data_IF_544449018470
#
_entry.id   IF_544449018470
#
_cell.length_a   1.000
_cell.length_b   1.000
_cell.length_c   1.000
_cell.angle_alpha   90.00
_cell.angle_beta   90.00
_cell.angle_gamma   90.00
#
_symmetry.space_group_name_H-M   'P 1'
#
loop_
_entity.id
_entity.type
_entity.pdbx_description
1 polymer ?
#
# COMPACT_ATOMS: atom_id res chain seq x y z
N UNK A 1 12.02 46.29 -32.62
CA UNK A 1 11.32 45.70 -33.08
C UNK A 1 11.14 44.73 -32.10
N UNK A 2 10.08 44.88 -30.77
CA UNK A 2 9.83 44.24 -29.83
C UNK A 2 8.72 42.83 -30.29
N UNK A 3 8.97 41.85 -29.76
CA UNK A 3 7.85 40.55 -29.33
C UNK A 3 7.35 40.38 -28.04
N UNK A 4 6.40 40.75 -28.45
CA UNK A 4 5.58 40.22 -27.08
C UNK A 4 5.45 38.85 -26.02
N UNK A 5 5.77 39.05 -24.44
CA UNK A 5 5.40 38.44 -23.49
C UNK A 5 3.98 37.52 -24.29
N UNK A 6 4.20 36.48 -24.02
CA UNK A 6 3.37 35.41 -23.72
C UNK A 6 2.60 35.33 -22.02
N UNK A 7 1.81 36.07 -21.91
CA UNK A 7 1.27 35.48 -20.26
C UNK A 7 0.68 33.87 -20.02
N UNK A 8 1.58 34.12 -18.37
CA UNK A 8 1.39 32.76 -18.06
C UNK A 8 -0.31 32.75 -17.76
N UNK A 9 -0.97 31.56 -17.93
CA UNK A 9 -2.15 31.20 -17.72
C UNK A 9 -1.91 29.79 -16.74
N UNK A 10 -2.11 30.48 -15.63
CA UNK A 10 -2.06 29.06 -14.26
C UNK A 10 -3.59 28.58 -14.52
N UNK A 11 -3.14 27.36 -14.79
CA UNK A 11 -4.56 26.52 -14.50
C UNK A 11 -4.33 25.51 -13.58
N UNK A 12 -4.89 25.97 -12.23
CA UNK A 12 -5.12 24.98 -11.10
C UNK A 12 -6.12 24.32 -11.75
N UNK A 13 -6.08 22.94 -12.51
CA UNK A 13 -7.04 22.54 -12.76
C UNK A 13 -6.91 20.82 -11.85
N UNK A 14 -7.42 20.49 -10.69
CA UNK A 14 -7.20 19.24 -10.28
C UNK A 14 -8.10 18.33 -11.20
N UNK A 15 -7.15 17.22 -12.23
CA UNK A 15 -7.94 16.34 -12.64
C UNK A 15 -8.53 15.11 -11.89
N UNK A 16 -9.63 15.69 -11.86
CA UNK A 16 -10.82 14.37 -11.59
C UNK A 16 -10.44 12.98 -12.47
N UNK A 17 -10.07 12.26 -11.71
CA UNK A 17 -9.35 10.87 -12.21
C UNK A 17 -11.04 10.42 -12.71
N UNK A 18 -12.43 10.91 -12.05
CA UNK A 18 -13.59 10.70 -13.12
C UNK A 18 -13.12 10.41 -15.14
N UNK A 19 -12.38 11.04 -15.43
CA UNK A 19 -12.46 11.27 -16.71
C UNK A 19 -11.57 10.49 -17.46
N UNK A 20 -11.09 9.53 -16.89
CA UNK A 20 -9.69 8.61 -17.41
C UNK A 20 -10.66 7.17 -18.06
N UNK A 21 -11.98 6.88 -17.23
CA UNK A 21 -12.13 6.03 -17.92
C UNK A 21 -13.27 5.89 -19.36
N UNK A 22 -13.31 6.88 -19.85
CA UNK A 22 -13.91 7.27 -21.29
C UNK A 22 -13.11 7.40 -22.21
N UNK A 23 -11.67 7.08 -22.43
CA UNK A 23 -10.85 6.87 -23.71
C UNK A 23 -10.22 5.87 -24.06
N UNK A 24 -10.27 4.63 -23.35
CA UNK A 24 -10.01 3.08 -23.80
C UNK A 24 -10.55 1.90 -24.09
N UNK A 25 -11.69 2.45 -25.41
CA UNK A 25 -12.27 1.36 -25.41
C UNK A 25 -12.39 1.33 -27.39
N UNK A 26 -10.70 2.02 -27.66
CA UNK A 26 -11.09 1.77 -29.19
C UNK A 26 -9.29 1.58 -29.66
N UNK A 27 -8.36 0.83 -28.79
CA UNK A 27 -7.28 0.94 -28.74
C UNK A 27 -6.67 -0.42 -27.96
N UNK A 28 -7.34 -1.31 -27.30
CA UNK A 28 -6.78 -2.02 -26.43
C UNK A 28 -7.29 -3.52 -26.95
N UNK A 29 -7.72 -3.76 -27.89
CA UNK A 29 -8.34 -4.98 -28.15
C UNK A 29 -7.50 -6.28 -28.37
N UNK A 30 -6.07 -5.75 -29.01
CA UNK A 30 -5.45 -7.05 -29.00
C UNK A 30 -4.25 -7.32 -28.07
N UNK A 31 -3.71 -6.33 -27.23
CA UNK A 31 -2.90 -6.52 -26.14
C UNK A 31 -3.93 -6.93 -24.95
N UNK A 32 -4.96 -6.83 -24.78
CA UNK A 32 -5.80 -7.17 -23.85
C UNK A 32 -5.71 -9.10 -23.87
N UNK A 33 -6.20 -9.29 -25.09
CA UNK A 33 -6.36 -10.95 -25.75
C UNK A 33 -4.91 -11.98 -24.97
N UNK A 34 -3.86 -11.08 -25.51
CA UNK A 34 -2.55 -11.34 -25.14
C UNK A 34 -1.95 -12.02 -24.03
N UNK A 35 -2.45 -10.93 -22.83
CA UNK A 35 -2.36 -10.97 -21.47
C UNK A 35 -3.15 -11.81 -20.86
N UNK A 36 -4.42 -11.72 -21.06
CA UNK A 36 -5.30 -12.76 -20.23
C UNK A 36 -4.71 -14.25 -20.85
N UNK A 37 -4.65 -14.32 -21.99
CA UNK A 37 -3.94 -16.04 -21.67
C UNK A 37 -2.71 -16.38 -21.50
N UNK A 38 -2.05 -15.53 -21.07
CA UNK A 38 -0.25 -15.67 -20.49
C UNK A 38 -0.92 -15.67 -18.68
N UNK A 39 -2.00 -15.31 -18.33
CA UNK A 39 -2.12 -14.90 -16.82
C UNK A 39 -2.97 -16.40 -16.18
N UNK A 40 -3.42 -17.26 -17.45
CA UNK A 40 -4.34 -18.28 -17.33
C UNK A 40 -3.79 -19.21 -16.38
N UNK A 41 -2.36 -19.19 -16.81
CA UNK A 41 -1.35 -20.26 -15.99
C UNK A 41 -0.70 -20.09 -14.71
N UNK A 42 -1.26 -18.77 -14.41
CA UNK A 42 -0.95 -18.57 -12.97
C UNK A 42 -1.42 -18.06 -12.08
N UNK A 43 -3.07 -18.16 -12.53
CA UNK A 43 -4.13 -18.21 -11.66
C UNK A 43 -3.95 -19.86 -10.19
N UNK A 44 -3.96 -19.58 -9.46
CA UNK A 44 -4.80 -20.11 -8.29
C UNK A 44 -6.14 -20.44 -8.58
N UNK A 45 -6.87 -21.35 -8.13
CA UNK A 45 -8.28 -20.90 -8.36
C UNK A 45 -9.13 -19.62 -7.85
N UNK A 46 -9.94 -18.91 -8.24
CA UNK A 46 -9.90 -17.84 -7.65
C UNK A 46 -11.02 -17.92 -6.05
N UNK A 47 -10.46 -17.03 -5.32
CA UNK A 47 -11.15 -16.85 -4.09
C UNK A 47 -12.72 -17.17 -4.10
N UNK A 48 -13.40 -17.54 -3.05
CA UNK A 48 -14.85 -17.47 -3.08
C UNK A 48 -15.65 -16.70 -2.32
N UNK A 49 -16.66 -15.68 -3.08
CA UNK A 49 -17.37 -14.89 -2.25
C UNK A 49 -18.39 -15.44 -1.07
N UNK A 50 -17.82 -14.71 0.55
CA UNK A 50 -19.22 -15.56 1.13
C UNK A 50 -18.97 -14.63 2.34
N UNK A 51 -19.05 -15.18 3.80
CA UNK A 51 -19.12 -15.04 4.62
C UNK A 51 -17.68 -15.06 5.84
N UNK A 52 -16.85 -13.96 6.14
CA UNK A 52 -15.64 -14.12 6.31
C UNK A 52 -15.61 -14.90 7.87
N UNK A 53 -14.03 -15.19 8.59
CA UNK A 53 -14.17 -15.43 10.20
C UNK A 53 -14.86 -15.02 10.92
N UNK A 54 -14.69 -13.54 10.83
CA UNK A 54 -15.08 -12.39 11.66
C UNK A 54 -16.93 -11.96 11.87
N UNK A 55 -17.54 -12.85 10.56
CA UNK A 55 -19.06 -12.87 10.42
C UNK A 55 -19.32 -11.21 9.25
N UNK A 56 -20.73 -11.37 9.46
CA UNK A 56 -21.15 -10.71 8.52
C UNK A 56 -20.65 -8.63 9.00
N UNK A 57 -20.95 -8.01 8.31
CA UNK A 57 -20.66 -6.40 8.79
C UNK A 57 -22.00 -5.99 9.19
N UNK A 58 -21.99 -5.13 10.04
CA UNK A 58 -23.31 -4.59 10.83
C UNK A 58 -24.07 -4.00 9.24
N UNK A 59 -25.76 -4.23 9.48
CA UNK A 59 -25.82 -3.21 8.70
C UNK A 59 -26.29 -1.59 8.97
N UNK A 60 -25.79 -0.77 10.07
CA UNK A 60 -25.85 0.63 10.64
C UNK A 60 -24.01 0.41 11.36
N UNK A 61 -23.75 1.76 10.87
CA UNK A 61 -22.70 2.03 10.72
C UNK A 61 -22.72 2.75 12.41
N UNK A 62 -21.35 2.46 13.26
CA UNK A 62 -20.99 2.88 14.72
C UNK A 62 -20.97 4.53 14.45
N UNK A 63 -21.06 4.90 15.37
CA UNK A 63 -20.44 6.63 16.08
C UNK A 63 -19.81 6.83 15.47
N UNK A 64 -18.56 6.46 14.90
CA UNK A 64 -17.12 7.17 14.13
C UNK A 64 -17.71 6.86 12.94
N UNK A 65 -19.11 6.22 11.94
CA UNK A 65 -19.13 5.60 10.66
C UNK A 65 -18.63 4.40 10.43
N UNK A 66 -18.16 3.51 11.21
CA UNK A 66 -17.62 2.44 10.52
C UNK A 66 -18.87 1.19 10.59
N UNK A 67 -19.00 0.54 9.54
CA UNK A 67 -19.90 -0.95 9.70
C UNK A 67 -18.27 -1.74 9.78
N UNK A 68 -18.79 -2.68 11.02
CA UNK A 68 -17.76 -3.33 11.63
C UNK A 68 -18.80 -5.00 11.56
N UNK A 69 -18.15 -6.07 11.45
CA UNK A 69 -18.37 -7.55 12.07
C UNK A 69 -18.89 -7.22 13.91
N UNK A 70 -19.61 -7.94 14.18
CA UNK A 70 -20.08 -8.19 15.87
C UNK A 70 -18.78 -8.45 16.53
N UNK A 71 -18.62 -7.61 17.67
CA UNK A 71 -17.62 -7.86 18.77
C UNK A 71 -16.36 -6.52 18.31
N UNK A 72 -16.23 -6.42 16.94
CA UNK A 72 -15.24 -5.11 16.97
C UNK A 72 -15.98 -3.77 16.82
N UNK A 73 -15.22 -2.85 17.64
CA UNK A 73 -15.43 -1.49 17.64
C UNK A 73 -13.99 -0.58 17.54
N UNK A 74 -14.90 0.65 17.09
CA UNK A 74 -13.46 1.31 16.11
C UNK A 74 -13.72 2.90 17.02
N UNK A 75 -12.33 3.40 17.03
CA UNK A 75 -12.34 5.18 17.70
C UNK A 75 -11.41 5.91 16.45
N UNK A 76 -12.09 7.70 16.40
CA UNK A 76 -11.00 8.21 15.50
C UNK A 76 -9.52 8.64 16.30
N UNK A 77 -8.37 8.27 15.93
CA UNK A 77 -7.41 8.70 16.60
C UNK A 77 -6.89 9.64 16.48
N UNK A 78 -7.33 10.50 15.19
CA UNK A 78 -6.70 11.75 14.76
C UNK A 78 -7.48 12.12 13.46
N UNK A 79 -7.76 13.17 13.13
CA UNK A 79 -8.36 14.17 12.49
C UNK A 79 -6.98 15.41 11.67
N UNK A 80 -6.51 14.98 10.50
CA UNK A 80 -5.91 15.80 9.97
C UNK A 80 -6.61 17.48 9.82
N UNK A 81 -4.94 18.13 10.31
CA UNK A 81 -5.66 19.63 10.69
C UNK A 81 -5.71 19.83 12.23
N UNK A 82 -6.52 18.34 12.89
CA UNK A 82 -6.40 18.94 14.49
C UNK A 82 -5.38 18.63 15.39
N UNK A 83 -5.04 18.86 16.46
CA UNK A 83 -4.14 18.22 17.20
C UNK A 83 -4.41 17.14 17.71
N UNK A 84 -3.65 16.12 17.21
CA UNK A 84 -3.62 14.50 18.01
C UNK A 84 -4.51 14.35 19.77
N UNK A 85 -5.30 14.12 20.27
CA UNK A 85 -6.10 14.50 21.66
C UNK A 85 -4.55 13.11 22.73
N UNK A 86 -4.68 14.05 23.61
CA UNK A 86 -3.52 14.45 24.84
C UNK A 86 -1.85 14.71 24.08
N UNK A 87 -1.84 15.31 22.71
CA UNK A 87 -0.84 15.87 22.37
C UNK A 87 -0.53 17.20 22.29
N UNK A 88 0.50 17.87 21.74
CA UNK A 88 0.91 18.92 20.67
C UNK A 88 0.76 18.66 19.17
N UNK A 89 0.74 17.76 19.16
CA UNK A 89 1.28 17.74 17.33
C UNK A 89 0.17 17.89 16.46
N UNK A 90 -0.15 18.94 15.58
CA UNK A 90 -1.32 18.44 14.64
C UNK A 90 -1.10 17.80 13.84
N UNK A 91 -2.19 16.90 13.55
CA UNK A 91 -2.38 15.65 12.66
C UNK A 91 -1.84 16.18 11.14
N UNK A 92 -1.63 15.31 10.30
CA UNK A 92 -0.85 15.91 9.07
C UNK A 92 -1.81 15.59 7.60
N UNK A 93 -2.17 16.23 6.81
CA UNK A 93 -3.19 16.20 5.79
C UNK A 93 -2.65 14.50 4.89
N UNK A 94 -3.98 14.43 4.38
CA UNK A 94 -3.66 12.90 3.20
C UNK A 94 -3.02 11.89 4.33
N UNK A 95 -3.57 11.42 5.39
CA UNK A 95 -2.91 10.44 6.25
C UNK A 95 -3.14 8.83 5.09
N UNK A 96 -2.23 8.49 4.82
CA UNK A 96 -1.81 7.34 4.68
C UNK A 96 -1.11 5.52 5.11
N UNK A 97 -0.38 5.39 4.03
CA UNK A 97 0.51 4.27 4.40
C UNK A 97 1.39 4.19 6.01
N UNK A 98 1.04 3.31 6.75
CA UNK A 98 1.78 3.04 7.97
C UNK A 98 2.27 1.91 8.34
N UNK A 99 2.53 1.64 9.74
CA UNK A 99 3.32 0.42 10.21
C UNK A 99 3.37 0.65 11.73
N UNK A 100 3.24 -0.29 12.86
CA UNK A 100 3.41 -0.37 13.83
C UNK A 100 4.41 -0.83 14.45
N UNK A 101 5.25 -0.21 15.59
CA UNK A 101 6.77 -0.59 16.02
C UNK A 101 6.48 -0.51 17.32
N UNK A 102 6.80 -1.97 18.33
CA UNK A 102 6.87 -2.35 19.23
C UNK A 102 7.62 -1.52 20.10
N UNK A 103 7.13 -1.64 21.27
CA UNK A 103 8.13 -0.26 22.04
C UNK A 103 8.65 -1.34 23.27
N UNK A 104 9.84 -1.39 23.78
CA UNK A 104 9.94 -2.10 25.77
C UNK A 104 8.75 -1.92 26.66
N UNK A 105 8.55 -1.26 26.56
CA UNK A 105 7.26 -0.88 27.62
C UNK A 105 5.47 -1.73 27.47
N UNK A 106 5.66 -1.96 26.27
CA UNK A 106 4.94 -2.89 26.37
C UNK A 106 3.67 -2.12 25.13
N UNK A 107 4.28 -0.47 25.20
CA UNK A 107 3.61 -0.04 23.98
C UNK A 107 3.45 -0.26 22.60
N UNK A 108 3.26 0.94 22.09
CA UNK A 108 3.57 0.84 20.32
C UNK A 108 3.80 2.14 19.99
N UNK A 109 4.39 2.74 18.30
CA UNK A 109 3.93 3.48 17.96
C UNK A 109 3.64 3.22 16.49
N UNK A 110 2.38 4.01 16.23
CA UNK A 110 1.88 3.96 15.27
C UNK A 110 2.82 5.25 14.16
N UNK A 111 2.73 4.89 13.03
CA UNK A 111 3.88 5.77 11.66
C UNK A 111 2.56 5.98 10.66
N UNK A 112 2.32 7.46 9.93
CA UNK A 112 1.83 7.33 9.54
C UNK A 112 2.40 8.58 8.07
N UNK A 113 2.26 8.04 6.69
CA UNK A 113 3.04 8.90 5.83
C UNK A 113 1.44 9.94 5.72
N UNK A 114 2.07 11.31 4.76
CA UNK A 114 1.07 12.09 4.45
C UNK A 114 1.58 12.36 3.00
N UNK A 115 0.32 12.38 2.37
CA UNK A 115 0.61 11.80 0.81
C UNK A 115 -0.20 13.40 0.43
N UNK A 116 0.45 14.67 0.63
CA UNK A 116 0.36 15.81 0.32
C UNK A 116 1.96 16.38 -0.87
N UNK A 117 1.69 16.92 -1.33
CA UNK A 117 2.71 18.23 -2.18
C UNK A 117 2.53 19.44 -2.43
N UNK A 118 3.14 20.38 -2.01
CA UNK A 118 4.79 20.30 -1.11
C UNK A 118 4.42 19.86 -0.12
N UNK A 119 5.45 19.15 1.12
CA UNK A 119 5.21 19.35 2.81
C UNK A 119 4.42 17.78 3.03
N UNK A 120 4.87 16.87 2.52
CA UNK A 120 4.63 15.37 2.46
C UNK A 120 5.85 14.91 3.70
N UNK A 121 5.16 13.72 4.13
CA UNK A 121 6.57 13.38 5.05
C UNK A 121 5.68 12.17 5.87
N UNK A 122 5.73 11.97 7.23
CA UNK A 122 5.57 11.11 7.96
C UNK A 122 5.25 11.72 8.94
N UNK A 123 4.29 11.50 10.39
CA UNK A 123 4.32 11.67 11.20
C UNK A 123 4.05 10.44 12.49
N UNK A 124 4.27 9.94 13.47
CA UNK A 124 4.19 9.06 14.57
C UNK A 124 3.68 9.76 15.83
N UNK A 125 2.66 8.25 16.25
CA UNK A 125 1.46 8.13 17.73
C UNK A 125 2.20 7.66 18.08
N UNK A 126 2.00 7.49 19.46
CA UNK A 126 3.04 7.09 20.79
C UNK A 126 1.70 6.13 21.26
N UNK A 127 1.43 4.96 22.03
CA UNK A 127 0.52 4.34 22.59
C UNK A 127 1.44 3.65 23.74
N UNK A 128 0.80 3.76 24.78
CA UNK A 128 1.28 2.59 26.00
C UNK A 128 0.48 1.53 25.71
N UNK A 129 0.94 0.75 26.59
CA UNK A 129 0.83 -0.68 26.31
C UNK A 129 -1.04 -1.32 26.62
N UNK A 130 -1.76 0.03 26.94
CA UNK A 130 -3.32 -0.02 26.96
C UNK A 130 -4.10 0.30 25.87
N UNK A 131 -3.11 1.07 25.31
CA UNK A 131 -3.33 1.60 24.06
C UNK A 131 -3.48 3.04 24.07
N UNK A 132 -3.98 3.87 24.99
CA UNK A 132 -3.54 5.20 25.55
C UNK A 132 -2.68 6.26 24.83
N UNK A 133 -2.97 7.00 24.00
CA UNK A 133 -2.40 7.85 23.34
C UNK A 133 -1.36 9.10 24.29
N UNK A 134 0.13 8.81 24.56
CA UNK A 134 0.91 9.26 25.01
C UNK A 134 2.16 10.33 24.19
N UNK A 135 2.00 10.19 23.47
CA UNK A 135 2.63 11.74 22.57
C UNK A 135 2.41 10.96 20.86
N UNK A 136 2.94 12.66 20.22
CA UNK A 136 2.53 12.20 18.71
C UNK A 136 3.58 13.47 17.72
N UNK A 137 4.12 13.18 16.78
CA UNK A 137 5.50 14.24 16.52
C UNK A 137 5.62 13.85 15.24
N UNK A 138 6.20 14.59 14.30
CA UNK A 138 6.71 14.62 12.75
C UNK A 138 8.32 13.73 12.82
N UNK A 139 8.30 12.99 12.09
CA UNK A 139 9.28 12.08 11.62
C UNK A 139 10.24 12.24 10.38
N UNK A 140 9.34 12.75 9.22
CA UNK A 140 10.14 13.14 7.85
C UNK A 140 9.15 14.46 7.51
N UNK A 141 9.60 15.50 7.30
CA UNK A 141 9.11 16.48 6.56
C UNK A 141 10.25 17.09 5.18
N UNK A 142 8.95 17.68 4.54
CA UNK A 142 10.26 18.51 2.91
C UNK A 142 10.12 17.38 2.12
N UNK A 143 9.18 16.59 2.38
CA UNK A 143 8.63 15.54 0.45
C UNK A 143 7.68 15.66 -0.08
N UNK A 144 7.69 14.75 -0.74
CA UNK A 144 6.36 15.04 -1.66
C UNK A 144 5.48 13.73 -1.77
N UNK A 145 4.19 13.71 -1.99
CA UNK A 145 3.63 12.53 -1.85
C UNK A 145 4.10 11.72 -1.41
N UNK A 146 4.19 11.18 0.18
CA UNK A 146 4.32 9.82 0.47
C UNK A 146 3.13 9.04 0.85
N UNK A 147 3.10 8.21 -0.35
CA UNK A 147 1.55 7.56 -0.05
C UNK A 147 2.44 6.17 0.62
N UNK A 148 2.63 5.22 0.01
CA UNK A 148 2.03 3.72 1.41
C UNK A 148 4.19 3.37 1.73
N UNK A 149 4.55 2.25 1.72
CA UNK A 149 5.76 2.02 2.06
C UNK A 149 5.80 0.59 2.86
N UNK A 150 7.05 0.46 4.13
CA UNK A 150 7.14 -0.43 4.60
C UNK A 150 7.77 -0.67 5.94
N UNK A 151 7.43 -1.39 6.97
CA UNK A 151 8.16 -1.58 8.36
C UNK A 151 9.46 -2.36 7.53
N UNK A 152 10.52 -2.22 8.61
CA UNK A 152 12.13 -2.81 8.34
C UNK A 152 12.02 -3.73 9.86
N UNK A 153 12.50 -4.93 9.23
CA UNK A 153 12.81 -6.12 10.82
C UNK A 153 13.83 -5.22 11.69
N UNK A 154 14.30 -4.30 11.39
CA UNK A 154 15.41 -3.34 11.89
C UNK A 154 14.82 -2.14 13.25
N UNK A 155 13.31 -2.12 12.89
CA UNK A 155 12.61 -1.11 13.61
C UNK A 155 12.50 0.17 12.57
N UNK A 156 12.50 0.39 11.39
CA UNK A 156 12.67 1.83 10.94
C UNK A 156 11.26 1.91 9.95
N UNK A 157 10.70 2.68 9.61
CA UNK A 157 9.62 3.04 8.53
C UNK A 157 10.41 3.17 6.94
N UNK A 158 10.45 2.44 6.35
CA UNK A 158 10.49 3.11 4.86
C UNK A 158 8.78 4.18 4.56
N UNK A 159 9.16 5.09 4.15
CA UNK A 159 8.51 5.64 3.18
C UNK A 159 8.36 5.92 1.58
N UNK A 160 7.75 6.18 0.88
CA UNK A 160 7.48 6.05 -0.26
C UNK A 160 7.36 7.16 -0.95
N UNK A 161 7.73 7.77 -1.71
CA UNK A 161 7.62 8.87 -2.73
C UNK A 161 6.83 8.96 -3.99
N UNK A 162 5.64 9.07 -4.13
CA UNK A 162 4.48 8.62 -5.35
C UNK A 162 4.53 9.62 -6.06
N UNK A 163 5.96 9.87 -6.78
CA UNK A 163 6.17 10.61 -8.19
C UNK A 163 7.45 10.33 -8.73
N UNK A 164 7.21 11.12 -9.74
CA UNK A 164 8.35 10.96 -11.23
C UNK A 164 9.68 10.24 -10.97
N UNK A 165 10.11 11.25 -9.90
CA UNK A 165 11.92 11.04 -8.99
C UNK A 165 11.58 10.72 -7.72
N UNK A 166 10.63 10.27 -7.25
CA UNK A 166 10.07 10.05 -6.00
C UNK A 166 11.18 8.66 -5.20
N UNK A 167 11.58 9.20 -3.86
CA UNK A 167 12.51 8.41 -3.31
C UNK A 167 11.96 7.30 -2.38
N UNK A 168 12.84 6.49 -2.04
CA UNK A 168 12.68 6.05 -0.68
C UNK A 168 13.11 6.61 0.68
N UNK A 169 12.34 6.90 1.62
CA UNK A 169 12.99 7.56 3.08
C UNK A 169 12.63 6.49 3.91
N UNK A 170 14.20 6.29 4.58
CA UNK A 170 14.29 5.42 5.52
C UNK A 170 13.97 6.28 6.89
N UNK A 171 13.34 6.00 7.84
CA UNK A 171 12.84 6.69 9.33
C UNK A 171 12.43 6.13 10.49
N UNK A 172 13.32 6.56 11.53
CA UNK A 172 13.27 5.96 12.93
C UNK A 172 11.77 6.49 13.50
N UNK A 173 11.09 5.47 13.91
CA UNK A 173 9.58 6.31 14.73
C UNK A 173 9.63 6.98 15.55
N UNK A 174 11.21 6.83 16.34
CA UNK A 174 11.10 7.32 17.61
C UNK A 174 11.83 8.50 17.49
N UNK A 175 12.37 9.47 16.24
CA UNK A 175 13.21 10.20 16.20
C UNK A 175 12.62 11.25 15.11
N UNK A 176 12.18 12.27 15.79
CA UNK A 176 11.56 13.80 14.96
C UNK A 176 13.02 14.19 13.97
N UNK A 177 12.11 14.13 12.73
CA UNK A 177 12.91 14.81 11.40
C UNK A 177 13.63 14.34 10.87
N UNK A 178 14.30 12.85 11.36
CA UNK A 178 15.56 12.53 10.57
C UNK A 178 15.28 10.80 9.76
N UNK A 179 14.65 11.53 8.80
CA UNK A 179 14.17 10.20 7.83
C UNK A 179 15.79 10.35 6.67
N UNK A 180 16.44 9.66 6.47
CA UNK A 180 17.60 9.59 5.05
C UNK A 180 16.56 8.74 4.03
N UNK A 181 17.11 9.58 2.68
CA UNK A 181 16.97 8.72 1.44
C UNK A 181 17.68 7.79 1.01
N UNK A 182 17.21 6.66 0.51
CA UNK A 182 17.65 5.80 0.01
C UNK A 182 17.66 6.09 -1.11
N UNK A 183 18.77 6.29 -2.24
CA UNK A 183 18.73 6.54 -3.71
C UNK A 183 18.53 5.35 -4.63
N UNK A 184 19.56 4.34 -4.31
CA UNK A 184 19.98 3.03 -4.28
C UNK A 184 18.55 1.78 -4.34
N UNK A 185 16.99 2.79 -3.91
CA UNK A 185 16.30 1.48 -4.18
C UNK A 185 15.40 2.06 -5.18
N UNK A 186 15.75 3.20 -5.81
CA UNK A 186 15.38 3.86 -7.14
C UNK A 186 14.57 5.38 -7.00
N UNK A 187 14.98 5.59 -8.26
CA UNK A 187 13.85 6.99 -8.37
C UNK A 187 12.85 7.10 -9.31
N UNK A 188 11.68 6.73 -9.19
CA UNK A 188 10.14 6.52 -10.11
C UNK A 188 9.15 6.88 -8.91
N UNK A 189 7.93 6.40 -9.67
CA UNK A 189 6.95 6.81 -8.64
C UNK A 189 6.29 5.43 -7.34
N UNK A 190 6.95 5.69 -6.48
CA UNK A 190 7.11 4.58 -4.91
C UNK A 190 6.03 4.55 -4.55
N UNK A 191 5.21 3.60 -4.69
CA UNK A 191 3.98 3.06 -3.98
C UNK A 191 4.59 2.31 -2.64
N UNK A 192 4.80 0.93 -2.80
CA UNK A 192 5.28 0.50 -1.04
C UNK A 192 6.77 -0.09 -1.08
N UNK A 193 7.16 -0.69 -0.05
CA UNK A 193 8.59 -1.31 0.26
C UNK A 193 7.81 -2.34 1.24
N UNK A 194 8.04 -3.55 0.49
CA UNK A 194 8.54 -4.68 1.77
C UNK A 194 9.75 -5.30 1.61
N UNK A 195 9.84 -6.03 3.16
CA UNK A 195 11.21 -6.49 3.32
C UNK A 195 11.25 -7.93 3.80
N UNK A 196 11.79 -8.85 2.93
CA UNK A 196 12.49 -10.00 2.92
C UNK A 196 13.28 -10.19 3.93
N UNK A 197 13.35 -10.35 5.51
CA UNK A 197 14.29 -10.82 6.10
C UNK A 197 15.12 -12.01 5.77
N UNK A 198 14.26 -13.08 5.57
CA UNK A 198 15.09 -14.08 5.00
C UNK A 198 15.99 -14.44 4.17
N UNK A 199 15.47 -13.79 3.01
CA UNK A 199 15.86 -13.84 1.64
C UNK A 199 16.62 -12.27 1.55
N UNK A 200 16.82 -11.46 2.65
CA UNK A 200 17.92 -10.09 2.66
C UNK A 200 17.51 -9.45 1.87
N UNK A 201 16.23 -9.06 1.35
CA UNK A 201 15.96 -8.78 0.32
C UNK A 201 14.73 -7.49 0.52
N UNK A 202 14.66 -6.36 -0.55
CA UNK A 202 13.31 -5.69 -0.48
C UNK A 202 12.57 -5.99 -1.91
N UNK A 203 11.32 -5.34 -1.74
CA UNK A 203 10.53 -5.41 -3.04
C UNK A 203 9.62 -4.22 -2.90
N UNK A 204 9.24 -4.02 -3.89
CA UNK A 204 9.32 -2.16 -4.49
C UNK A 204 7.57 -2.32 -5.50
N UNK A 205 6.90 -1.55 -5.43
CA UNK A 205 5.87 -1.30 -6.14
C UNK A 205 6.20 -0.14 -6.84
N UNK A 206 5.65 0.31 -8.12
CA UNK A 206 5.59 1.42 -8.94
C UNK A 206 3.99 1.91 -9.44
N UNK A 207 3.56 3.04 -9.08
CA UNK A 207 2.27 3.30 -9.49
C UNK A 207 2.15 4.46 -10.38
N UNK A 208 1.98 3.42 -11.90
CA UNK A 208 2.52 3.99 -12.90
C UNK A 208 2.01 2.56 -14.01
N UNK A 209 1.17 3.03 -15.50
CA UNK A 209 0.22 2.44 -16.19
C UNK A 209 1.55 1.70 -16.57
N UNK A 210 2.72 1.98 -16.56
CA UNK A 210 3.89 0.81 -16.94
C UNK A 210 4.63 0.51 -16.17
N UNK A 211 4.42 0.76 -14.64
CA UNK A 211 5.00 0.17 -13.57
C UNK A 211 5.53 -0.92 -13.52
N UNK A 212 6.12 -0.85 -12.91
CA UNK A 212 7.08 -2.47 -12.54
C UNK A 212 6.94 -3.09 -10.95
N UNK A 213 7.48 -4.36 -10.92
CA UNK A 213 7.64 -5.09 -9.79
C UNK A 213 9.19 -5.01 -9.39
N UNK A 214 9.82 -4.79 -8.28
CA UNK A 214 11.07 -4.61 -8.02
C UNK A 214 11.83 -5.53 -6.79
N UNK A 215 13.20 -5.64 -7.18
CA UNK A 215 13.43 -6.16 -5.91
C UNK A 215 15.19 -5.79 -5.61
N UNK A 216 15.71 -5.25 -4.79
CA UNK A 216 16.38 -4.67 -4.15
C UNK A 216 17.35 -5.57 -3.55
N UNK A 217 18.17 -5.96 -3.79
CA UNK A 217 19.54 -6.84 -3.12
C UNK A 217 21.06 -6.18 -2.48
N UNK A 218 20.81 -5.87 -1.44
CA UNK A 218 21.52 -4.84 -0.85
C UNK A 218 23.24 -6.26 -0.77
N UNK A 219 23.88 -5.05 -0.75
CA UNK A 219 25.56 -5.25 -1.38
C UNK A 219 26.47 -6.34 0.30
N UNK A 220 25.74 -5.26 1.47
CA UNK A 220 26.09 -5.54 3.07
C UNK A 220 24.60 -5.12 4.17
N UNK A 221 23.96 -6.53 4.27
CA UNK A 221 22.66 -6.26 5.06
C UNK A 221 22.90 -6.28 6.68
N UNK A 222 21.94 -5.17 6.90
CA UNK A 222 20.93 -4.71 6.30
C UNK A 222 20.85 -3.29 5.41
N UNK A 223 22.29 -3.02 5.60
CA UNK A 223 22.33 -1.25 4.73
C UNK A 223 21.64 -1.56 3.32
N UNK A 224 21.33 -0.22 3.47
CA UNK A 224 20.14 0.32 1.70
C UNK A 224 20.98 1.10 0.99
N UNK A 225 22.49 1.44 1.62
CA UNK A 225 23.33 2.16 0.71
C UNK A 225 23.93 2.13 0.02
N UNK A 226 24.10 0.37 -0.25
CA UNK A 226 24.69 -0.23 -1.74
C UNK A 226 24.29 -1.06 -2.06
N UNK A 227 24.03 -1.92 -3.10
CA UNK A 227 22.91 -2.95 -3.70
C UNK A 227 22.81 -2.92 -5.21
N UNK A 228 22.38 -3.79 -5.67
CA UNK A 228 21.41 -3.58 -6.97
C UNK A 228 19.66 -3.90 -7.02
N UNK A 229 19.42 -3.15 -7.87
CA UNK A 229 17.81 -2.83 -8.23
C UNK A 229 18.00 -3.44 -9.49
N UNK A 230 16.42 -4.58 -9.48
CA UNK A 230 16.42 -5.18 -10.44
C UNK A 230 14.48 -5.16 -10.71
N UNK A 231 14.07 -5.47 -12.05
CA UNK A 231 12.81 -5.30 -12.46
C UNK A 231 12.06 -7.09 -12.99
N UNK A 232 11.02 -7.18 -12.75
CA UNK A 232 10.69 -8.37 -12.54
C UNK A 232 10.53 -8.63 -14.09
N UNK A 233 10.61 -10.05 -14.62
CA UNK A 233 10.15 -10.37 -15.63
C UNK A 233 9.54 -11.61 -15.30
N UNK A 234 8.24 -11.99 -15.82
CA UNK A 234 7.52 -13.14 -15.55
C UNK A 234 7.85 -13.90 -16.87
N UNK A 235 8.46 -15.44 -16.20
CA UNK A 235 7.88 -16.43 -17.52
C UNK A 235 7.17 -17.57 -16.90
N UNK A 236 6.37 -17.56 -17.92
CA UNK A 236 5.51 -18.82 -18.16
C UNK A 236 5.40 -20.02 -18.82
N UNK A 237 5.87 -21.26 -18.04
CA UNK A 237 5.77 -22.57 -18.38
C UNK A 237 4.74 -23.39 -18.11
N UNK A 238 4.16 -24.08 -19.03
CA UNK A 238 3.11 -25.06 -18.80
C UNK A 238 3.04 -25.71 -17.87
N UNK A 239 4.10 -26.29 -17.55
CA UNK A 239 4.33 -27.67 -16.73
C UNK A 239 5.24 -26.79 -15.08
N UNK A 240 5.61 -25.67 -15.11
CA UNK A 240 5.85 -25.11 -13.76
C UNK A 240 5.27 -24.03 -13.29
N UNK A 241 4.35 -23.90 -14.24
CA UNK A 241 3.61 -21.98 -13.95
C UNK A 241 4.42 -20.75 -13.88
N UNK A 242 4.27 -19.65 -13.49
CA UNK A 242 4.82 -18.57 -13.70
C UNK A 242 5.99 -18.43 -12.68
N UNK A 243 7.12 -17.58 -12.93
CA UNK A 243 8.22 -17.81 -12.19
C UNK A 243 8.77 -16.30 -12.86
N UNK A 244 9.28 -15.47 -12.03
CA UNK A 244 10.58 -14.75 -12.04
C UNK A 244 11.48 -14.51 -11.94
N UNK A 245 12.00 -13.64 -12.97
CA UNK A 245 13.32 -13.67 -13.43
C UNK A 245 13.46 -12.30 -13.21
N UNK A 246 14.97 -11.93 -12.59
CA UNK A 246 15.39 -10.52 -12.23
C UNK A 246 16.11 -9.96 -13.23
N UNK A 247 16.11 -8.94 -13.72
CA UNK A 247 16.82 -8.08 -14.49
C UNK A 247 17.69 -7.20 -14.19
N UNK A 248 18.80 -6.65 -14.23
CA UNK A 248 18.91 -5.21 -13.56
C UNK A 248 18.90 -4.32 -13.93
N UNK A 249 18.29 -2.92 -13.17
CA UNK A 249 18.20 -1.82 -13.84
C UNK A 249 18.41 -0.66 -13.38
N UNK A 250 19.20 0.28 -13.60
CA UNK A 250 19.38 1.70 -12.91
C UNK A 250 19.02 2.29 -12.07
N UNK A 251 19.28 2.51 -10.74
CA UNK A 251 18.33 3.27 -9.73
C UNK A 251 18.11 4.43 -10.20
N UNK A 252 18.21 5.26 -11.34
CA UNK A 252 18.31 6.83 -11.99
C UNK A 252 16.58 7.15 -12.21
N UNK A 253 16.48 6.20 -12.79
CA UNK A 253 14.56 6.04 -13.29
C UNK A 253 14.00 4.81 -13.26
N UNK A 254 12.70 4.98 -13.76
CA UNK A 254 11.99 3.76 -13.80
C UNK A 254 12.57 2.95 -14.73
N UNK A 255 12.50 1.87 -14.49
CA UNK A 255 13.08 0.04 -15.55
C UNK A 255 12.15 0.34 -16.74
N UNK A 256 10.70 0.93 -16.66
CA UNK A 256 9.96 1.19 -17.74
C UNK A 256 10.62 2.45 -19.06
N UNK A 257 11.60 3.24 -18.74
CA UNK A 257 12.27 3.96 -19.27
C UNK A 257 13.96 3.35 -20.04
N UNK A 258 14.29 2.48 -19.61
CA UNK A 258 15.11 1.72 -19.51
C UNK A 258 15.28 0.61 -20.81
N UNK A 259 16.01 0.83 -21.77
CA UNK A 259 16.51 -0.01 -22.99
C UNK A 259 16.70 -1.43 -22.09
N UNK A 260 17.75 -1.84 -21.77
CA UNK A 260 18.20 -2.88 -20.72
C UNK A 260 16.92 -3.75 -20.11
N UNK A 261 15.65 -3.15 -19.94
CA UNK A 261 14.73 -3.44 -19.46
C UNK A 261 13.24 -3.89 -19.85
N UNK A 262 13.41 -3.66 -21.37
CA UNK A 262 12.08 -3.89 -21.94
C UNK A 262 11.52 -4.91 -22.25
N UNK A 263 12.11 -6.09 -21.69
CA UNK A 263 11.49 -7.68 -21.27
C UNK A 263 10.94 -8.02 -19.91
N UNK A 264 10.63 -6.74 -19.02
CA UNK A 264 10.70 -6.93 -17.83
C UNK A 264 9.01 -6.29 -18.02
N UNK A 265 8.34 -7.55 -17.09
CA UNK A 265 6.83 -7.59 -17.09
C UNK A 265 6.15 -5.89 -16.55
N UNK A 266 4.80 -5.82 -17.11
CA UNK A 266 4.37 -4.70 -16.36
C UNK A 266 3.23 -4.86 -15.45
N UNK A 267 3.59 -4.53 -14.43
CA UNK A 267 2.30 -4.69 -12.76
C UNK A 267 1.84 -3.42 -13.44
N UNK A 268 0.61 -2.91 -13.56
CA UNK A 268 0.57 -1.97 -14.04
C UNK A 268 -0.71 -1.60 -12.81
N UNK A 269 -0.27 -0.10 -12.44
CA UNK A 269 -0.52 0.39 -11.01
C UNK A 269 -0.19 -0.39 -9.67
N UNK A 270 1.15 -0.75 -9.36
CA UNK A 270 1.72 -1.34 -8.62
C UNK A 270 1.48 -1.05 -6.97
N UNK A 271 0.32 -1.05 -6.32
CA UNK A 271 0.62 -0.48 -4.98
C UNK A 271 0.86 -1.28 -3.84
N UNK A 272 0.11 -1.72 -2.58
CA UNK A 272 0.68 -1.67 -1.37
C UNK A 272 1.28 -3.34 -1.76
N UNK A 273 2.26 -3.55 -0.77
CA UNK A 273 3.64 -4.85 -0.73
C UNK A 273 3.36 -5.01 0.75
N UNK A 274 3.64 -6.26 0.59
CA UNK A 274 3.85 -7.22 2.14
C UNK A 274 4.58 -8.13 2.50
N UNK A 275 5.75 -8.52 3.44
CA UNK A 275 6.11 -9.54 2.77
C UNK A 275 6.10 -10.54 4.45
N UNK A 276 5.49 -11.16 4.32
CA UNK A 276 5.26 -12.41 5.73
C UNK A 276 5.84 -13.93 4.96
N UNK A 277 6.63 -14.37 6.28
CA UNK A 277 6.50 -15.96 6.00
C UNK A 277 6.80 -16.69 4.67
N UNK A 278 8.25 -15.60 4.07
CA UNK A 278 9.01 -16.01 3.06
C UNK A 278 7.77 -16.12 1.72
N UNK A 279 6.70 -15.29 1.58
CA UNK A 279 6.02 -14.80 0.43
C UNK A 279 5.65 -13.44 0.76
N UNK A 280 5.60 -12.94 -0.53
CA UNK A 280 5.73 -11.26 -0.83
C UNK A 280 4.20 -10.87 -1.48
N UNK A 281 3.94 -10.35 -0.92
CA UNK A 281 2.13 -9.73 -1.17
C UNK A 281 2.38 -8.78 -1.99
N UNK A 282 1.52 -8.09 -2.89
CA UNK A 282 1.50 -7.02 -3.71
C UNK A 282 0.05 -6.74 -4.21
N UNK A 283 -0.32 -5.47 -4.51
CA UNK A 283 -1.74 -5.54 -5.20
C UNK A 283 -0.78 -4.14 -6.98
N UNK A 284 -2.36 -4.66 -7.72
CA UNK A 284 -1.97 -3.80 -8.73
C UNK A 284 -3.33 -3.33 -9.00
N UNK A 285 -3.56 -1.53 -8.70
CA UNK A 285 -4.77 -1.10 -9.26
C UNK A 285 -5.56 -1.83 -10.34
N UNK A 286 -4.73 -1.25 -11.76
CA UNK A 286 -5.00 -1.13 -12.93
C UNK A 286 -6.16 -2.15 -13.39
N UNK A 287 -5.57 -3.76 -12.93
CA UNK A 287 -6.59 -4.72 -13.28
C UNK A 287 -6.81 -5.01 -12.02
N UNK A 288 -6.87 -4.37 -10.85
CA UNK A 288 -7.67 -4.89 -9.51
C UNK A 288 -7.26 -6.65 -9.11
N UNK A 289 -5.58 -6.69 -8.98
CA UNK A 289 -5.03 -7.77 -8.65
C UNK A 289 -4.41 -8.00 -7.30
N UNK A 290 -4.49 -8.90 -6.49
CA UNK A 290 -3.75 -9.45 -5.85
C UNK A 290 -2.58 -10.73 -5.76
N UNK A 291 -1.54 -10.23 -5.86
CA UNK A 291 -0.25 -11.28 -6.28
C UNK A 291 0.11 -11.76 -4.86
N UNK A 292 0.54 -12.96 -5.05
CA UNK A 292 2.05 -13.52 -4.35
C UNK A 292 2.89 -14.06 -4.66
N UNK A 293 4.15 -13.65 -4.66
CA UNK A 293 5.53 -13.88 -4.87
C UNK A 293 6.45 -14.97 -3.75
N UNK A 294 6.53 -16.39 -4.12
CA UNK A 294 7.49 -16.44 -3.56
C UNK A 294 8.86 -17.06 -3.71
N UNK A 295 9.94 -16.04 -3.21
CA UNK A 295 11.11 -16.08 -3.63
C UNK A 295 12.26 -17.09 -3.77
N UNK A 296 11.72 -17.95 -2.50
CA UNK A 296 12.57 -18.94 -2.43
C UNK A 296 12.35 -19.69 -4.09
N UNK A 297 11.15 -20.39 -4.44
CA UNK A 297 11.35 -20.81 -5.53
C UNK A 297 10.88 -20.09 -7.22
N UNK A 298 10.73 -18.43 -6.71
CA UNK A 298 10.79 -17.97 -8.01
C UNK A 298 9.31 -17.96 -8.49
N UNK A 299 8.36 -18.47 -7.91
CA UNK A 299 6.63 -18.45 -7.87
C UNK A 299 6.04 -17.39 -8.20
N UNK A 300 5.07 -16.87 -9.18
CA UNK A 300 4.39 -16.16 -8.89
C UNK A 300 2.77 -16.66 -9.12
N UNK A 301 1.95 -16.12 -8.34
CA UNK A 301 0.55 -16.56 -8.16
C UNK A 301 0.11 -15.53 -8.26
N UNK A 302 -1.53 -15.15 -9.05
CA UNK A 302 -2.64 -14.64 -8.89
C UNK A 302 -3.33 -14.92 -7.59
N UNK A 303 -3.74 -13.96 -6.43
CA UNK A 303 -4.68 -14.90 -5.56
C UNK A 303 -6.02 -14.25 -5.32
N UNK A 304 -5.97 -13.10 -6.31
CA UNK A 304 -7.14 -11.95 -6.65
C UNK A 304 -7.21 -11.84 -7.58
N UNK A 305 -8.20 -11.74 -8.64
CA UNK A 305 -8.39 -10.68 -10.04
C UNK A 305 -10.17 -10.73 -10.00
N UNK A 306 -10.50 -9.52 -10.10
CA UNK A 306 -11.56 -9.02 -9.98
C UNK A 306 -12.08 -9.19 -10.87
N UNK A 307 -11.49 -9.72 -12.15
CA UNK A 307 -12.17 -9.57 -13.83
C UNK A 307 -12.95 -11.18 -13.82
N UNK A 308 -12.53 -12.16 -12.78
CA UNK A 308 -13.08 -13.55 -12.55
C UNK A 308 -14.18 -13.10 -12.19
N UNK A 309 -15.13 -12.30 -11.56
CA UNK A 309 -15.87 -12.03 -11.03
C UNK A 309 -16.84 -11.56 -11.76
N UNK A 310 -18.46 -11.75 -12.26
CA UNK A 310 -19.78 -10.88 -12.52
C UNK A 310 -20.09 -9.64 -11.92
N UNK A 311 -19.71 -9.59 -10.29
CA UNK A 311 -19.79 -8.85 -9.63
C UNK A 311 -18.47 -8.57 -8.62
N UNK A 312 -17.41 -8.22 -8.95
CA UNK A 312 -16.31 -8.29 -8.17
C UNK A 312 -16.38 -7.86 -6.46
N UNK A 313 -16.48 -8.61 -5.51
CA UNK A 313 -16.48 -8.22 -3.95
C UNK A 313 -14.98 -6.98 -3.37
N UNK A 314 -14.26 -6.90 -4.46
CA UNK A 314 -13.17 -6.32 -4.35
C UNK A 314 -12.59 -5.66 -5.23
N UNK A 315 -12.58 -4.38 -4.99
CA UNK A 315 -12.31 -3.46 -6.26
C UNK A 315 -11.47 -2.31 -6.29
N UNK A 316 -10.66 -1.85 -6.71
CA UNK A 316 -9.78 -0.38 -6.50
C UNK A 316 -8.94 -1.41 -5.70
N UNK A 317 -8.29 -1.99 -5.68
CA UNK A 317 -7.01 -2.25 -4.55
C UNK A 317 -5.88 -1.64 -4.41
N UNK A 318 -5.79 -1.46 -3.26
CA UNK A 318 -4.54 -0.29 -2.79
C UNK A 318 -3.45 -1.03 -2.10
N UNK A 319 -3.19 -0.08 -0.67
CA UNK A 319 -2.59 -0.99 0.54
C UNK A 319 -3.05 -2.26 0.81
N UNK A 320 -2.20 -2.85 1.56
CA UNK A 320 -2.31 -4.09 2.02
C UNK A 320 -1.56 -4.58 3.33
N UNK A 321 -2.00 -5.54 4.07
CA UNK A 321 -1.09 -5.88 5.46
C UNK A 321 -1.40 -7.14 5.34
N UNK A 322 -1.05 -8.06 6.69
CA UNK A 322 -1.31 -9.26 6.62
C UNK A 322 -2.04 -9.48 8.35
N UNK A 323 -2.77 -10.04 8.86
CA UNK A 323 -2.93 -10.90 10.04
C UNK A 323 -1.93 -11.51 10.71
N UNK A 324 -1.99 -12.28 12.16
CA UNK A 324 -1.09 -12.74 12.79
C UNK A 324 -1.86 -14.32 11.83
N UNK A 325 -2.79 -14.26 11.72
CA UNK A 325 -3.55 -15.42 11.16
C UNK A 325 -3.35 -15.70 9.41
N UNK A 326 -2.20 -15.30 9.05
CA UNK A 326 -1.78 -14.77 7.65
C UNK A 326 -3.69 -14.43 6.90
N UNK A 327 -4.43 -13.93 6.76
CA UNK A 327 -5.52 -13.42 6.33
C UNK A 327 -4.99 -11.14 5.59
N UNK A 328 -4.84 -11.67 4.14
CA UNK A 328 -4.52 -10.55 3.73
C UNK A 328 -5.74 -9.46 3.72
N UNK A 329 -5.72 -8.26 4.30
CA UNK A 329 -6.50 -7.32 4.18
C UNK A 329 -6.23 -6.10 3.06
N UNK A 330 -7.15 -6.24 2.22
CA UNK A 330 -6.29 -4.87 0.68
C UNK A 330 -7.60 -4.00 1.36
N UNK A 331 -6.67 -2.70 1.16
CA UNK A 331 -8.09 -1.44 1.02
C UNK A 331 -8.44 -1.32 0.01
N UNK A 332 -9.68 -0.44 -0.41
CA UNK A 332 -10.06 -0.11 -1.47
C UNK A 332 -9.84 1.16 -1.69
N UNK A 333 -9.37 1.98 -3.14
CA UNK A 333 -9.35 3.12 -3.56
C UNK A 333 -10.41 3.33 -4.35
N UNK A 334 -11.43 3.57 -3.68
CA UNK A 334 -13.00 3.87 -4.92
C UNK A 334 -14.34 4.08 -4.05
N UNK A 335 -15.24 3.63 -4.67
CA UNK A 335 -16.84 4.40 -4.21
C UNK A 335 -17.06 3.54 -2.89
N UNK A 336 -16.97 2.11 -2.83
CA UNK A 336 -17.39 1.83 -1.91
C UNK A 336 -16.71 1.82 0.26
N UNK A 337 -15.34 1.82 0.14
CA UNK A 337 -14.22 2.09 0.85
C UNK A 337 -14.41 1.03 2.03
N UNK A 338 -14.25 0.24 1.04
CA UNK A 338 -14.54 -1.19 1.57
C UNK A 338 -12.60 -1.78 2.54
N UNK A 339 -12.46 -2.50 3.16
CA UNK A 339 -11.48 -3.11 3.87
C UNK A 339 -11.55 -4.07 4.03
N UNK A 340 -11.28 -5.14 2.31
CA UNK A 340 -11.32 -6.25 2.50
C UNK A 340 -10.33 -7.38 2.56
N UNK A 341 -11.44 -8.71 3.10
CA UNK A 341 -9.95 -9.96 3.35
C UNK A 341 -9.97 -11.12 2.25
N UNK A 342 -9.01 -11.44 2.29
CA UNK A 342 -8.75 -12.50 1.79
C UNK A 342 -8.10 -13.72 2.94
N UNK A 343 -9.00 -14.87 2.75
CA UNK A 343 -8.36 -15.83 3.62
C UNK A 343 -7.50 -16.86 3.21
N UNK A 344 -6.85 -17.72 4.19
CA UNK A 344 -5.92 -18.70 3.57
C UNK A 344 -6.58 -19.79 2.94
N UNK A 345 -7.88 -20.19 3.07
CA UNK A 345 -8.82 -20.59 2.73
C UNK A 345 -9.75 -20.59 1.35
N UNK A 346 -9.03 -19.44 0.94
CA UNK A 346 -9.60 -18.76 -0.29
C UNK A 346 -11.35 -18.23 -0.43
N UNK A 347 -11.45 -17.91 0.54
CA UNK A 347 -12.51 -16.84 0.56
C UNK A 347 -11.99 -15.71 0.55
N UNK A 348 -13.09 -14.18 -0.13
CA UNK A 348 -12.84 -12.99 -0.23
C UNK A 348 -14.28 -12.54 0.27
N UNK A 349 -14.24 -11.52 0.88
CA UNK A 349 -15.27 -10.99 1.74
C UNK A 349 -14.79 -9.41 2.27
N UNK A 350 -15.78 -8.63 2.41
CA UNK A 350 -15.71 -6.85 2.88
C UNK A 350 -15.67 -7.29 4.67
N UNK A 351 -14.51 -6.64 5.13
CA UNK A 351 -14.40 -7.15 6.75
C UNK A 351 -15.19 -5.46 7.29
N UNK A 352 -14.74 -4.44 6.61
CA UNK A 352 -15.46 -2.83 7.04
C UNK A 352 -15.48 -2.30 6.25
N UNK A 353 -16.62 -0.83 6.06
CA UNK A 353 -16.75 0.04 5.09
C UNK A 353 -16.85 1.05 6.10
N UNK A 354 -16.34 2.05 5.68
CA UNK A 354 -16.39 3.62 6.12
C UNK A 354 -17.48 4.36 5.16
N UNK A 355 -18.45 4.89 5.89
CA UNK A 355 -19.47 5.60 5.85
C UNK A 355 -19.59 7.26 5.68
N UNK A 356 -19.90 7.97 5.40
CA UNK A 356 -19.84 9.24 5.11
C UNK A 356 -18.44 9.69 4.58
N UNK A 357 -17.47 9.32 3.80
CA UNK A 357 -16.56 10.15 3.48
C UNK A 357 -16.47 9.72 1.92
N UNK A 358 -17.75 10.43 1.17
CA UNK A 358 -17.31 10.32 -0.51
C UNK A 358 -16.37 11.42 -0.95
N UNK A 359 -15.62 10.59 -2.03
CA UNK A 359 -14.28 10.87 -3.02
C UNK A 359 -13.11 10.38 -1.60
N UNK A 360 -13.20 9.93 -0.63
CA UNK A 360 -12.08 9.44 -0.36
C UNK A 360 -11.47 8.21 -0.38
N UNK A 361 -10.30 7.69 -0.20
CA UNK A 361 -9.64 6.36 -0.18
C UNK A 361 -9.83 5.75 1.02
N UNK A 362 -9.70 4.30 0.97
CA UNK A 362 -9.20 3.78 2.47
C UNK A 362 -7.34 3.41 2.13
N UNK A 363 -6.45 3.95 3.37
CA UNK A 363 -5.40 3.74 3.30
C UNK A 363 -4.81 3.34 4.51
N UNK A 364 -3.18 2.71 4.60
CA UNK A 364 -2.85 2.43 5.80
C UNK A 364 -2.82 1.55 6.41
N UNK A 365 -4.03 0.36 6.46
CA UNK A 365 -4.27 -0.62 7.35
C UNK A 365 -2.71 -1.26 8.00
N UNK A 366 -2.28 -1.43 8.88
CA UNK A 366 -1.64 -1.96 10.00
C UNK A 366 -2.02 -2.60 11.55
N UNK A 367 -1.43 -3.42 11.55
CA UNK A 367 -1.69 -4.20 13.01
C UNK A 367 -1.05 -3.46 13.99
N UNK A 368 -1.58 -3.36 15.43
CA UNK A 368 -0.83 -3.24 16.24
C UNK A 368 0.29 -4.71 16.80
N UNK A 369 1.34 -4.79 16.91
CA UNK A 369 1.93 -5.49 17.38
C UNK A 369 1.64 -6.79 18.41
N UNK A 370 0.41 -6.38 18.92
CA UNK A 370 -0.09 -7.86 19.43
C UNK A 370 -1.33 -8.29 18.77
N UNK A 371 -1.69 -7.98 17.54
CA UNK A 371 -2.52 -8.12 16.43
C UNK A 371 -3.90 -8.01 17.28
N UNK A 372 -4.36 -7.19 18.25
CA UNK A 372 -5.62 -6.97 18.37
C UNK A 372 -6.17 -5.54 18.08
N UNK A 373 -5.07 -5.23 17.52
CA UNK A 373 -6.23 -3.23 16.87
C UNK A 373 -5.49 -3.44 15.37
N UNK A 374 -6.22 -2.77 14.76
CA UNK A 374 -5.84 -2.05 13.18
C UNK A 374 -6.20 -0.58 13.35
N UNK A 375 -5.03 0.04 12.90
CA UNK A 375 -5.18 1.50 12.33
C UNK A 375 -5.31 1.91 10.71
N UNK A 376 -6.06 2.45 10.41
CA UNK A 376 -6.01 2.44 9.10
C UNK A 376 -7.03 4.20 9.17
N UNK A 377 -6.92 4.84 7.86
CA UNK A 377 -7.39 6.13 7.36
C UNK A 377 -8.35 6.55 6.03
N UNK A 378 -9.13 7.02 6.34
CA UNK A 378 -10.25 7.51 5.18
C UNK A 378 -9.31 8.96 5.10
N UNK A 379 -8.54 8.77 3.59
CA UNK A 379 -7.48 9.14 3.41
C UNK A 379 -7.81 11.17 3.54
N UNK A 380 -8.87 11.69 2.81
CA UNK A 380 -9.91 12.53 2.30
C UNK A 380 -10.91 12.38 2.73
N UNK A 381 -11.48 13.16 3.21
CA UNK A 381 -13.31 13.53 3.63
C UNK A 381 -13.65 14.35 2.74
N UNK A 382 -14.84 14.71 2.74
CA UNK A 382 -15.72 15.53 2.19
C UNK A 382 -15.26 17.38 1.95
N UNK A 383 -14.70 17.44 2.84
CA UNK A 383 -14.13 18.87 3.79
C UNK A 383 -12.56 18.72 2.85
N UNK A 384 -11.87 17.79 2.86
CA UNK A 384 -10.53 17.49 2.13
C UNK A 384 -10.13 17.23 3.40
N UNK A 385 -10.33 17.01 4.79
CA UNK A 385 -9.58 15.97 5.68
C UNK A 385 -9.94 14.91 6.01
N UNK A 386 -8.61 14.09 6.33
CA UNK A 386 -8.51 12.95 6.24
C UNK A 386 -8.86 12.50 7.83
N UNK A 387 -8.97 11.00 8.24
CA UNK A 387 -9.99 10.51 9.92
C UNK A 387 -8.98 9.36 9.28
N UNK A 388 -7.71 9.53 10.86
CA UNK A 388 -7.38 8.11 11.29
C UNK A 388 -8.37 7.61 11.68
N UNK A 389 -8.16 5.85 12.06
CA UNK A 389 -9.35 5.16 13.16
C UNK A 389 -8.28 3.71 13.42
N UNK A 390 -8.14 3.49 14.61
CA UNK A 390 -8.46 2.58 15.28
C UNK A 390 -9.79 1.18 15.57
N UNK A 391 -9.46 0.07 14.88
CA UNK A 391 -10.39 -0.97 14.83
C UNK A 391 -10.12 -1.79 15.85
N UNK A 392 -10.23 -2.07 17.42
CA UNK A 392 -10.24 -2.97 18.38
C UNK A 392 -10.88 -4.35 18.25
N UNK A 393 -10.91 -5.02 18.08
CA UNK A 393 -11.93 -6.75 18.41
C UNK A 393 -11.18 -8.23 18.21
N UNK A 394 -11.81 -9.09 18.10
CA UNK A 394 -11.08 -10.68 18.43
C UNK A 394 -10.67 -10.68 16.81
N UNK A 395 -9.99 -9.85 16.40
CA UNK A 395 -8.80 -10.41 15.17
C UNK A 395 -8.08 -12.30 15.58
N UNK A 396 -8.29 -12.42 14.37
CA UNK A 396 -7.41 -14.08 14.73
C UNK A 396 -5.83 -13.95 14.81
N UNK A 397 -4.98 -14.40 16.05
CA UNK A 397 -3.68 -14.66 16.01
C UNK A 397 -3.16 -15.76 15.64
N UNK A 398 -4.12 -16.80 15.23
CA UNK A 398 -3.16 -18.09 14.47
C UNK A 398 -4.39 -18.39 13.31
N UNK A 399 -3.80 -18.76 12.48
CA UNK A 399 -4.27 -19.76 11.46
C UNK A 399 -5.04 -20.66 11.54
N UNK A 400 -5.90 -20.68 10.62
CA UNK A 400 -6.77 -21.82 10.89
C UNK A 400 -6.19 -23.35 10.99
#
# INVERSE_FOLDING_TARGET
VALPLAEDMGDNGGMHRRHFLRFSALGGGSLALGSLGFWRNVYAAPPTPGIGPYGAMADVADANGLRLPRGFTSRVIARSGDVVPGTNHVWHMAPDGGACFAQPDGGWIYTSNSEVSPDGGVSSVRFDAKGQVTGAWRILSGTHVNCAGGPTPWGTWLSCEEHRQGLVWECDPTKPGQGVARPMLGAFVHEAAAVDELGRRLYLTEDTPTGRFYRFTSAKWPSLEEGTLEAAQVISDARSGARVRWVPVSPLTSAAMQANAKETTVFAGGEGCWSESGIVYFTTKHDNRVWAYTPLTSRLEVLYDAATYPDAPLRGVDNLTLSKAREVFVCEDGDDMQLCLLTPDRKVTPFLQVMGQPGSELAGAAFSPDGRRMYLSSQRGPDGRGLTYEVSGPFRTRPA
#
